data_IF_871838714494
#
_entry.id   IF_871838714494
#
_cell.length_a   1.000
_cell.length_b   1.000
_cell.length_c   1.000
_cell.angle_alpha   90.00
_cell.angle_beta   90.00
_cell.angle_gamma   90.00
#
_symmetry.space_group_name_H-M   'P 1'
#
loop_
_entity.id
_entity.type
_entity.pdbx_description
1 polymer ?
#
# COMPACT_ATOMS: atom_id res chain seq x y z
N UNK A 1 -27.19 -10.74 27.29
CA UNK A 1 -27.18 -9.32 26.26
C UNK A 1 -29.23 -8.78 25.67
N UNK A 2 -28.82 -7.69 25.60
CA UNK A 2 -30.08 -7.04 25.07
C UNK A 2 -29.51 -7.23 23.87
N UNK A 3 -30.37 -7.38 22.52
CA UNK A 3 -30.80 -7.77 21.48
C UNK A 3 -31.55 -6.61 20.63
N UNK A 4 -31.20 -6.68 19.44
CA UNK A 4 -31.65 -5.29 18.82
C UNK A 4 -32.11 -5.96 17.11
N UNK A 5 -33.45 -5.82 16.18
CA UNK A 5 -33.59 -5.15 15.05
C UNK A 5 -33.17 -4.27 14.46
N UNK A 6 -32.02 -4.32 13.47
CA UNK A 6 -31.43 -3.57 13.02
C UNK A 6 -31.89 -3.78 10.87
N UNK A 7 -32.09 -2.19 10.64
CA UNK A 7 -32.21 -2.02 9.33
C UNK A 7 -31.14 -1.04 8.67
N UNK A 8 -30.09 -1.30 7.72
CA UNK A 8 -29.18 -0.34 7.61
C UNK A 8 -28.98 -0.31 5.55
N UNK A 9 -28.47 0.57 5.06
CA UNK A 9 -27.56 1.15 4.48
C UNK A 9 -26.66 0.81 4.64
N UNK A 10 -25.94 -0.25 3.62
CA UNK A 10 -24.42 0.01 4.11
C UNK A 10 -23.62 -0.24 2.42
N UNK A 11 -23.01 0.86 2.48
CA UNK A 11 -21.90 1.32 0.75
C UNK A 11 -20.54 0.86 1.07
N UNK A 12 -19.88 -0.60 0.73
CA UNK A 12 -18.25 -0.65 0.63
C UNK A 12 -18.08 -0.43 -1.05
N UNK A 13 -17.44 0.64 -0.92
CA UNK A 13 -16.62 1.27 -2.34
C UNK A 13 -15.89 -0.41 -3.15
N UNK A 14 -15.51 -1.19 -2.21
CA UNK A 14 -14.48 -2.78 -2.69
C UNK A 14 -16.17 -3.28 -3.69
N UNK A 15 -17.08 -3.57 -2.52
CA UNK A 15 -18.46 -4.39 -3.40
C UNK A 15 -19.17 -3.50 -4.80
N UNK A 16 -18.73 -2.11 -4.35
CA UNK A 16 -19.81 -1.46 -5.16
C UNK A 16 -18.83 -1.38 -6.90
N UNK A 17 -16.93 -0.99 -6.18
CA UNK A 17 -16.24 -0.95 -7.39
C UNK A 17 -16.17 -2.47 -8.01
N UNK A 18 -16.59 -3.81 -7.87
CA UNK A 18 -16.54 -4.59 -8.80
C UNK A 18 -17.18 -4.76 -10.19
N UNK A 19 -18.23 -3.90 -10.48
CA UNK A 19 -18.65 -3.91 -11.55
C UNK A 19 -18.52 -2.86 -12.30
N UNK A 20 -17.68 -1.70 -11.57
CA UNK A 20 -16.99 -0.34 -12.26
C UNK A 20 -15.87 -1.51 -13.18
N UNK A 21 -16.19 -0.43 -14.46
CA UNK A 21 -14.77 -0.81 -15.30
C UNK A 21 -14.41 0.71 -16.02
N UNK A 22 -12.90 1.07 -15.33
CA UNK A 22 -12.34 2.16 -15.57
C UNK A 22 -12.21 2.90 -16.83
N UNK A 23 -12.46 3.94 -17.37
CA UNK A 23 -11.52 4.66 -18.77
C UNK A 23 -10.44 4.29 -18.95
N UNK A 24 -9.91 3.88 -20.32
CA UNK A 24 -8.97 3.36 -20.71
C UNK A 24 -7.64 4.43 -21.17
N UNK A 25 -7.92 5.97 -21.11
CA UNK A 25 -7.63 7.03 -20.67
C UNK A 25 -6.88 7.61 -19.21
N UNK A 26 -8.05 7.25 -18.19
CA UNK A 26 -7.55 7.24 -17.08
C UNK A 26 -6.84 6.72 -16.58
N UNK A 27 -7.10 5.18 -16.88
CA UNK A 27 -5.46 4.12 -16.94
C UNK A 27 -4.70 4.26 -17.32
N UNK A 28 -4.07 5.39 -18.46
CA UNK A 28 -3.12 5.42 -19.10
C UNK A 28 -2.85 6.49 -19.15
N UNK A 29 -3.29 7.68 -17.95
CA UNK A 29 -2.92 8.96 -17.53
C UNK A 29 -2.09 8.44 -16.11
N UNK A 30 -2.68 7.33 -14.95
CA UNK A 30 -2.03 7.18 -14.18
C UNK A 30 -0.97 6.17 -14.23
N UNK A 31 -0.94 5.67 -15.06
CA UNK A 31 0.40 4.66 -15.83
C UNK A 31 1.52 5.38 -16.12
N UNK A 32 1.56 6.94 -16.64
CA UNK A 32 2.36 7.69 -17.25
C UNK A 32 3.01 8.22 -15.92
N UNK A 33 2.04 8.91 -14.76
CA UNK A 33 2.18 9.21 -13.76
C UNK A 33 3.39 8.41 -12.67
N UNK A 34 3.11 7.32 -12.98
CA UNK A 34 3.40 5.91 -11.70
C UNK A 34 4.68 5.66 -12.46
N UNK A 35 5.37 5.22 -13.84
CA UNK A 35 5.97 4.58 -14.66
C UNK A 35 7.33 5.27 -14.32
N UNK A 36 7.55 6.74 -13.89
CA UNK A 36 9.55 6.92 -13.33
C UNK A 36 9.18 6.31 -11.44
N UNK A 37 8.11 6.31 -11.22
CA UNK A 37 8.50 6.07 -9.66
C UNK A 37 8.88 4.31 -9.40
N UNK A 38 7.62 3.52 -10.45
CA UNK A 38 7.67 2.46 -10.71
C UNK A 38 9.16 1.47 -11.03
N UNK A 39 10.25 2.12 -11.86
CA UNK A 39 11.01 1.79 -12.35
C UNK A 39 12.09 1.74 -11.93
N UNK A 40 12.28 0.48 -12.16
CA UNK A 40 14.37 0.18 -11.23
C UNK A 40 15.48 0.65 -12.15
N UNK A 41 15.99 1.37 -11.96
CA UNK A 41 17.14 1.97 -12.21
C UNK A 41 18.27 1.13 -12.39
N UNK A 42 19.40 0.85 -13.56
CA UNK A 42 20.17 0.19 -13.52
C UNK A 42 21.11 -0.10 -12.36
N UNK A 43 21.21 -0.66 -11.81
CA UNK A 43 21.94 -1.12 -10.36
C UNK A 43 23.52 -2.13 -10.70
N UNK A 44 24.33 -1.63 -10.03
CA UNK A 44 26.07 -2.80 -9.79
C UNK A 44 26.53 -3.08 -8.58
N UNK A 45 26.52 -3.93 -8.74
CA UNK A 45 27.58 -4.44 -7.36
C UNK A 45 28.50 -4.64 -7.76
N UNK A 46 29.43 -3.46 -5.93
CA UNK A 46 30.87 -3.17 -6.27
C UNK A 46 31.69 -3.76 -5.21
N UNK A 47 32.42 -3.81 -5.51
CA UNK A 47 33.80 -3.91 -4.16
C UNK A 47 34.70 -3.08 -4.21
N UNK A 48 35.05 -2.20 -3.04
CA UNK A 48 35.83 -1.45 -2.90
C UNK A 48 37.22 -1.44 -2.24
N UNK A 49 38.29 -0.84 -2.91
CA UNK A 49 39.31 -1.02 -1.89
C UNK A 49 39.55 0.48 -1.36
N UNK A 50 39.74 1.44 -0.42
CA UNK A 50 40.01 2.58 -0.12
C UNK A 50 41.42 2.96 0.29
N UNK A 51 41.91 3.66 -0.17
CA UNK A 51 43.39 3.81 -0.11
C UNK A 51 43.96 5.21 0.58
N UNK A 52 44.54 5.42 1.66
CA UNK A 52 45.01 6.37 2.69
C UNK A 52 46.19 7.39 2.10
N UNK A 53 47.17 6.04 1.62
CA UNK A 53 48.43 6.99 1.46
C UNK A 53 49.06 6.07 -0.14
N UNK A 54 49.25 7.02 -0.52
CA UNK A 54 50.67 6.73 -2.22
C UNK A 54 51.19 5.78 -1.93
N UNK A 55 51.96 5.27 -0.51
CA UNK A 55 52.69 4.29 -0.62
C UNK A 55 51.72 2.77 -0.87
N UNK A 56 50.13 2.64 -0.32
CA UNK A 56 49.65 1.96 -0.37
C UNK A 56 48.83 2.03 -1.72
N UNK A 57 48.90 3.02 -2.04
CA UNK A 57 48.69 2.98 -3.87
C UNK A 57 49.28 1.96 -4.52
N UNK A 58 50.76 2.40 -4.68
CA UNK A 58 51.78 1.70 -5.44
C UNK A 58 51.59 0.28 -5.28
N UNK A 59 51.67 -0.40 -3.81
CA UNK A 59 51.49 -1.20 -3.52
C UNK A 59 50.46 -2.18 -4.56
N UNK A 60 49.31 -1.76 -4.70
CA UNK A 60 48.46 -2.16 -5.49
C UNK A 60 48.09 -1.71 -6.72
N UNK A 61 48.84 -1.00 -7.19
CA UNK A 61 49.17 -0.88 -8.82
C UNK A 61 49.87 -2.18 -9.10
N UNK A 62 51.25 -2.28 -8.34
CA UNK A 62 52.42 -3.36 -8.37
C UNK A 62 51.71 -4.44 -8.48
N UNK A 63 50.92 -5.08 -7.52
CA UNK A 63 49.86 -6.10 -7.34
C UNK A 63 49.32 -6.63 -8.42
N UNK A 64 48.16 -5.38 -9.00
CA UNK A 64 47.49 -5.61 -9.99
C UNK A 64 48.28 -6.12 -11.51
N UNK A 65 49.62 -5.39 -11.26
CA UNK A 65 50.81 -5.97 -13.09
C UNK A 65 51.37 -7.22 -12.35
N UNK A 66 51.50 -7.34 -11.03
CA UNK A 66 52.00 -9.03 -10.83
C UNK A 66 50.76 -10.11 -11.24
N UNK A 67 49.87 -9.34 -11.17
CA UNK A 67 48.38 -10.58 -11.80
C UNK A 67 47.48 -10.70 -10.31
N UNK A 68 48.08 -10.46 -9.17
CA UNK A 68 46.83 -10.75 -7.78
C UNK A 68 45.77 -10.46 -8.08
N UNK A 69 44.84 -11.28 -7.43
CA UNK A 69 43.70 -10.91 -7.66
C UNK A 69 43.06 -9.78 -6.72
N UNK A 70 42.21 -9.19 -6.78
CA UNK A 70 41.45 -7.99 -5.76
C UNK A 70 41.39 -7.96 -4.24
N UNK A 71 41.17 -9.12 -3.73
CA UNK A 71 41.42 -9.71 -2.81
C UNK A 71 43.26 -9.33 -1.92
N UNK A 72 43.89 -10.37 -2.78
CA UNK A 72 44.68 -10.75 -2.19
C UNK A 72 45.95 -8.99 -2.31
N UNK A 73 45.73 -7.96 -3.37
CA UNK A 73 45.79 -7.10 -3.34
C UNK A 73 45.38 -5.92 -2.62
N UNK A 74 44.12 -5.82 -2.13
CA UNK A 74 43.36 -4.84 -0.56
C UNK A 74 44.49 -5.70 0.27
N UNK A 75 44.08 -7.14 0.52
CA UNK A 75 44.85 -7.43 1.97
C UNK A 75 46.68 -6.94 1.62
N UNK A 76 47.11 -7.37 0.99
CA UNK A 76 48.81 -6.52 0.97
C UNK A 76 48.57 -5.42 0.85
N UNK A 77 47.95 -4.50 1.16
CA UNK A 77 47.94 -3.15 0.81
C UNK A 77 47.50 -2.23 2.03
N UNK A 78 46.52 -3.03 2.42
CA UNK A 78 45.74 -2.00 3.57
C UNK A 78 45.19 -3.13 4.44
N UNK A 79 45.93 -4.36 4.50
CA UNK A 79 45.73 -5.76 5.71
C UNK A 79 44.50 -5.95 5.75
N UNK A 80 42.98 -5.19 4.95
CA UNK A 80 41.64 -5.75 5.06
C UNK A 80 41.49 -6.30 3.63
N UNK A 81 40.30 -7.05 3.63
CA UNK A 81 39.48 -7.80 2.16
C UNK A 81 38.78 -6.43 1.88
N UNK A 82 38.53 -6.09 0.40
CA UNK A 82 37.89 -5.71 -0.48
C UNK A 82 36.10 -4.80 0.43
N UNK A 83 36.23 -3.71 0.71
CA UNK A 83 35.19 -3.35 1.09
C UNK A 83 33.70 -4.01 0.21
N UNK A 84 32.56 -4.61 0.54
CA UNK A 84 31.28 -5.05 -0.57
C UNK A 84 30.78 -3.25 -0.19
N UNK A 85 30.36 -2.56 -1.40
CA UNK A 85 29.12 -1.52 -1.04
C UNK A 85 27.76 -2.01 -1.63
N UNK A 86 27.55 -2.95 -1.96
CA UNK A 86 26.38 -3.70 -2.65
C UNK A 86 26.16 -2.97 -3.88
N UNK A 87 24.75 -3.15 -4.31
CA UNK A 87 24.27 -2.66 -5.12
C UNK A 87 23.57 -1.33 -4.93
N UNK A 88 24.17 -0.56 -6.33
CA UNK A 88 23.90 0.98 -6.18
C UNK A 88 23.88 1.34 -7.59
N UNK A 89 22.96 1.95 -7.83
CA UNK A 89 22.40 3.06 -9.17
C UNK A 89 23.47 4.00 -8.93
N UNK A 90 23.61 4.54 -10.28
CA UNK A 90 24.34 5.89 -10.47
C UNK A 90 24.73 6.90 -9.81
N UNK A 91 23.19 7.20 -9.38
CA UNK A 91 22.90 8.51 -8.79
C UNK A 91 22.98 8.48 -7.02
N UNK A 92 23.44 7.25 -6.58
CA UNK A 92 23.88 7.25 -5.00
C UNK A 92 25.48 6.84 -4.92
N UNK A 93 25.97 6.70 -5.74
CA UNK A 93 27.64 7.36 -5.93
C UNK A 93 28.05 8.92 -6.51
N UNK A 94 29.21 9.15 -5.75
CA UNK A 94 30.00 10.31 -5.93
C UNK A 94 29.98 10.54 -7.74
N UNK A 95 29.47 11.43 -8.24
CA UNK A 95 29.65 11.69 -10.06
C UNK A 95 30.66 11.27 -10.32
N UNK A 96 32.12 11.45 -9.86
CA UNK A 96 33.44 11.30 -10.14
C UNK A 96 34.17 9.74 -10.47
N UNK A 97 33.37 8.64 -9.42
CA UNK A 97 33.17 7.16 -8.91
C UNK A 97 32.42 6.80 -10.20
N UNK A 98 31.05 7.39 -10.31
CA UNK A 98 30.01 6.69 -10.71
C UNK A 98 30.77 6.91 -12.16
N UNK A 99 30.75 7.77 -12.72
CA UNK A 99 31.00 7.45 -14.22
C UNK A 99 32.53 6.80 -14.32
N UNK A 100 33.12 6.66 -13.65
CA UNK A 100 34.50 5.52 -14.05
C UNK A 100 33.88 3.94 -14.06
N UNK A 101 32.95 4.15 -12.47
CA UNK A 101 32.20 2.31 -12.33
C UNK A 101 31.28 1.83 -13.38
N UNK A 102 30.57 2.99 -13.75
CA UNK A 102 29.37 2.42 -14.42
C UNK A 102 29.99 2.02 -16.37
N UNK A 103 31.32 2.16 -16.48
CA UNK A 103 32.24 1.92 -17.89
C UNK A 103 32.38 0.39 -17.72
N UNK A 104 32.56 -0.09 -16.31
CA UNK A 104 33.61 -1.29 -16.22
C UNK A 104 32.68 -2.14 -16.61
N UNK A 105 33.28 -3.26 -17.23
CA UNK A 105 32.12 -4.89 -17.63
C UNK A 105 32.40 -5.58 -16.65
N UNK A 106 31.89 -6.95 -16.49
CA UNK A 106 31.77 -7.82 -15.02
C UNK A 106 33.38 -8.06 -14.96
N UNK A 107 33.88 -7.98 -13.56
CA UNK A 107 34.92 -7.94 -12.92
C UNK A 107 35.99 -7.22 -13.16
N UNK A 108 35.68 -6.07 -13.99
CA UNK A 108 36.87 -5.15 -14.51
C UNK A 108 37.03 -4.62 -12.86
N UNK A 109 37.76 -3.87 -13.31
CA UNK A 109 38.73 -2.91 -12.13
C UNK A 109 38.74 -1.27 -12.49
N UNK A 110 38.08 -0.14 -11.92
CA UNK A 110 38.67 1.29 -12.08
C UNK A 110 39.75 1.23 -11.76
N UNK A 111 40.85 2.44 -12.42
CA UNK A 111 42.01 2.98 -11.98
C UNK A 111 41.17 3.66 -11.10
N UNK A 112 42.43 4.37 -9.76
CA UNK A 112 42.56 4.70 -8.70
C UNK A 112 41.74 6.11 -9.13
N UNK A 113 40.60 6.68 -8.30
CA UNK A 113 39.63 7.43 -8.33
C UNK A 113 40.42 8.36 -7.06
N UNK A 114 40.86 9.58 -7.48
CA UNK A 114 40.87 10.45 -6.23
C UNK A 114 39.58 11.37 -5.57
N UNK A 115 39.37 11.19 -4.52
CA UNK A 115 38.51 12.16 -3.53
C UNK A 115 39.06 12.61 -2.71
N UNK A 116 38.18 13.49 -2.12
CA UNK A 116 38.49 13.90 -0.32
C UNK A 116 39.20 12.86 0.30
N UNK A 117 38.23 11.83 0.38
CA UNK A 117 38.33 10.69 1.46
C UNK A 117 39.62 9.56 1.14
N UNK A 118 40.58 9.70 -0.07
CA UNK A 118 41.72 8.56 -0.35
C UNK A 118 41.79 8.46 -1.34
N UNK A 119 42.19 7.28 -2.58
CA UNK A 119 41.96 6.62 -3.39
C UNK A 119 40.89 5.75 -3.51
N UNK A 120 39.87 5.52 -4.46
CA UNK A 120 38.74 4.42 -4.83
C UNK A 120 39.43 3.35 -5.50
N UNK A 121 39.55 2.40 -5.44
CA UNK A 121 39.29 1.41 -6.79
C UNK A 121 38.31 0.15 -6.45
N UNK A 122 37.23 0.69 -7.49
CA UNK A 122 36.38 -0.50 -7.57
C UNK A 122 36.24 -1.25 -8.36
N UNK A 123 36.31 -3.05 -7.99
CA UNK A 123 35.84 -3.64 -9.03
C UNK A 123 33.79 -4.34 -8.74
N UNK A 124 33.82 -4.13 -10.38
CA UNK A 124 32.00 -4.42 -10.69
C UNK A 124 32.01 -6.33 -10.14
N UNK A 125 31.12 -6.34 -9.33
CA UNK A 125 30.31 -7.73 -9.02
C UNK A 125 29.67 -8.18 -10.40
N UNK A 126 28.67 -7.40 -10.08
CA UNK A 126 27.00 -7.70 -10.50
C UNK A 126 26.52 -6.94 -11.31
N UNK A 127 25.62 -7.12 -12.32
CA UNK A 127 24.96 -5.72 -13.38
C UNK A 127 23.36 -6.15 -12.86
N UNK A 128 22.64 -5.57 -12.44
CA UNK A 128 21.15 -5.18 -12.82
C UNK A 128 20.78 -4.31 -13.84
N UNK A 129 20.20 -4.97 -14.65
CA UNK A 129 19.69 -4.00 -16.10
C UNK A 129 18.78 -3.40 -14.87
N UNK A 130 18.52 -2.33 -15.57
CA UNK A 130 17.28 -1.13 -15.22
C UNK A 130 16.18 -1.97 -16.05
N UNK A 131 15.03 -1.83 -14.93
CA UNK A 131 13.48 -2.10 -15.04
C UNK A 131 12.83 -1.32 -15.35
N UNK A 132 11.97 -0.75 -17.16
CA UNK A 132 11.59 -0.05 -17.00
C UNK A 132 9.96 -0.41 -17.08
N UNK A 133 9.16 -0.23 -15.84
CA UNK A 133 7.94 -0.72 -15.95
C UNK A 133 6.78 -0.21 -16.42
N UNK A 134 6.01 -1.41 -17.24
CA UNK A 134 5.45 -1.80 -18.43
C UNK A 134 3.59 -1.23 -17.79
N UNK A 135 2.81 -0.90 -18.77
CA UNK A 135 1.44 -1.00 -18.15
C UNK A 135 1.06 -2.20 -17.94
N UNK A 136 1.21 -3.34 -18.52
CA UNK A 136 0.86 -4.67 -18.02
C UNK A 136 1.35 -4.79 -16.73
N UNK A 137 2.77 -4.49 -16.28
CA UNK A 137 2.76 -4.56 -14.66
C UNK A 137 2.42 -4.10 -13.98
N UNK A 138 1.97 -2.92 -13.84
CA UNK A 138 1.13 -1.64 -13.44
C UNK A 138 -0.37 -1.72 -13.74
N UNK A 139 -1.09 -2.42 -14.07
CA UNK A 139 -2.55 -2.10 -14.79
C UNK A 139 -3.13 -3.00 -13.82
N UNK A 140 -3.17 -3.85 -12.87
CA UNK A 140 -4.27 -4.22 -11.68
C UNK A 140 -3.83 -3.47 -10.82
N UNK A 141 -3.07 -2.82 -10.49
CA UNK A 141 -3.30 -1.92 -9.39
C UNK A 141 -3.47 -0.66 -9.54
N UNK A 142 -3.30 0.16 -10.79
CA UNK A 142 -4.27 0.67 -11.40
C UNK A 142 -5.90 0.73 -11.41
N UNK A 143 -5.97 -0.24 -12.03
CA UNK A 143 -7.34 -0.46 -12.50
C UNK A 143 -8.25 -0.83 -10.83
N UNK A 144 -7.38 -1.45 -9.94
CA UNK A 144 -7.91 -1.72 -8.49
C UNK A 144 -8.00 -0.17 -7.89
N UNK A 145 -7.30 0.80 -7.76
CA UNK A 145 -7.36 2.24 -7.80
C UNK A 145 -8.41 2.77 -8.00
N UNK A 146 -8.55 2.87 -9.26
CA UNK A 146 -9.63 3.90 -9.93
C UNK A 146 -11.40 3.29 -9.45
N UNK A 147 -11.27 2.04 -9.73
CA UNK A 147 -12.57 1.47 -9.27
C UNK A 147 -12.96 1.82 -7.83
N UNK A 148 -12.27 2.13 -6.81
CA UNK A 148 -12.26 2.48 -5.62
C UNK A 148 -12.42 3.82 -5.59
N UNK A 149 -11.84 4.80 -6.20
CA UNK A 149 -11.78 5.99 -6.59
C UNK A 149 -13.27 6.31 -7.02
N UNK A 150 -13.44 5.48 -8.05
CA UNK A 150 -14.84 5.68 -9.10
C UNK A 150 -16.40 5.37 -7.68
N UNK A 151 -16.07 4.69 -7.18
CA UNK A 151 -16.98 3.67 -6.26
C UNK A 151 -17.16 4.91 -5.21
N UNK A 152 -16.09 5.61 -4.67
CA UNK A 152 -15.92 6.45 -3.35
C UNK A 152 -17.02 7.33 -3.93
N UNK A 153 -16.70 7.86 -5.04
CA UNK A 153 -17.29 9.43 -5.45
C UNK A 153 -18.98 8.96 -5.91
N UNK A 154 -18.95 7.84 -6.70
CA UNK A 154 -20.61 7.27 -6.56
C UNK A 154 -21.20 7.51 -5.24
N UNK A 155 -20.68 6.83 -4.02
CA UNK A 155 -21.20 6.54 -3.40
C UNK A 155 -21.86 7.86 -2.22
N UNK A 156 -20.76 8.78 -2.69
CA UNK A 156 -20.85 10.10 -1.68
C UNK A 156 -22.41 10.99 -2.88
N UNK A 157 -22.15 10.56 -3.77
CA UNK A 157 -23.67 11.05 -4.59
C UNK A 157 -24.69 10.37 -4.15
N UNK A 158 -24.78 9.24 -3.95
CA UNK A 158 -25.62 8.14 -3.32
C UNK A 158 -26.13 8.38 -2.07
N UNK A 159 -25.13 8.72 -1.26
CA UNK A 159 -25.11 9.35 0.00
C UNK A 159 -25.60 10.66 0.22
N UNK A 160 -25.61 11.45 -0.28
CA UNK A 160 -26.47 12.84 -0.64
C UNK A 160 -27.98 12.80 -0.77
N UNK A 161 -27.81 11.57 -1.92
CA UNK A 161 -29.08 11.85 -2.55
C UNK A 161 -30.28 11.19 -1.41
N UNK A 162 -29.64 10.15 -0.56
CA UNK A 162 -30.63 9.24 1.07
C UNK A 162 -30.26 10.20 1.80
N UNK A 163 -29.70 10.71 1.87
CA UNK A 163 -30.11 12.35 3.03
C UNK A 163 -31.30 13.39 2.59
N UNK A 164 -31.39 13.64 1.35
CA UNK A 164 -32.25 14.68 1.18
C UNK A 164 -33.63 13.57 0.77
N UNK A 165 -33.92 12.36 0.66
CA UNK A 165 -35.43 11.86 0.94
C UNK A 165 -35.53 11.30 2.41
N UNK A 166 -34.61 11.52 3.31
CA UNK A 166 -34.64 10.76 4.53
C UNK A 166 -35.43 12.41 5.23
N UNK A 167 -34.76 13.21 4.70
CA UNK A 167 -34.93 14.97 5.34
C UNK A 167 -36.71 15.12 4.15
N UNK A 168 -36.87 14.29 3.26
CA UNK A 168 -37.89 14.90 2.80
C UNK A 168 -39.26 13.68 3.59
N UNK A 169 -38.69 13.09 4.56
CA UNK A 169 -39.80 12.31 5.26
C UNK A 169 -40.12 10.99 4.96
N UNK A 170 -39.24 10.03 3.60
CA UNK A 170 -38.94 9.09 3.64
C UNK A 170 -38.80 8.10 4.20
N UNK A 171 -39.37 6.91 4.21
CA UNK A 171 -38.22 5.95 5.52
C UNK A 171 -37.31 5.58 4.72
N UNK A 172 -36.28 4.93 5.36
CA UNK A 172 -35.04 4.55 5.26
C UNK A 172 -34.94 3.21 4.05
N UNK A 173 -36.11 2.68 3.96
CA UNK A 173 -36.38 2.01 2.96
C UNK A 173 -37.05 1.98 1.37
N UNK A 174 -37.92 3.23 1.40
CA UNK A 174 -37.95 4.19 0.47
C UNK A 174 -37.04 5.06 -0.17
N UNK A 175 -36.30 5.49 0.75
CA UNK A 175 -34.94 6.41 0.45
C UNK A 175 -33.98 5.17 -0.47
N UNK A 176 -33.65 4.31 0.16
CA UNK A 176 -33.21 3.40 -0.60
C UNK A 176 -33.46 2.70 -2.10
N UNK A 177 -34.43 2.24 -1.62
CA UNK A 177 -35.24 2.43 -3.41
C UNK A 177 -35.43 3.05 -4.34
N UNK A 178 -35.73 4.56 -3.82
CA UNK A 178 -35.02 5.46 -4.78
C UNK A 178 -33.86 5.98 -5.30
N UNK A 179 -33.01 5.30 -4.88
CA UNK A 179 -31.66 5.64 -5.24
C UNK A 179 -30.88 3.93 -5.43
N UNK A 180 -32.22 2.91 -5.79
CA UNK A 180 -31.50 1.91 -6.26
C UNK A 180 -30.35 1.06 -5.47
N UNK A 181 -30.34 1.05 -4.23
CA UNK A 181 -29.26 0.54 -3.25
C UNK A 181 -30.11 -0.64 -2.26
N UNK A 182 -29.48 -1.40 -1.74
CA UNK A 182 -30.17 -2.47 -1.03
C UNK A 182 -30.13 -2.14 0.69
N UNK A 183 -31.11 -2.46 0.96
CA UNK A 183 -30.97 -2.49 2.39
C UNK A 183 -30.45 -3.82 3.21
N UNK A 184 -30.36 -3.59 4.55
CA UNK A 184 -29.83 -4.81 4.94
C UNK A 184 -30.38 -5.24 5.94
N UNK A 185 -31.43 -6.48 6.86
CA UNK A 185 -31.64 -6.41 7.81
C UNK A 185 -30.73 -7.27 8.81
N UNK A 186 -30.74 -6.89 10.05
CA UNK A 186 -30.01 -8.13 10.93
C UNK A 186 -31.40 -7.80 12.60
N UNK A 187 -32.19 -9.44 12.29
CA UNK A 187 -33.16 -9.39 13.68
C UNK A 187 -32.25 -10.52 14.44
N UNK A 188 -32.61 -9.47 16.06
CA UNK A 188 -32.23 -10.51 17.17
C UNK A 188 -30.62 -10.36 17.14
N UNK A 189 -30.06 -9.14 17.12
CA UNK A 189 -28.00 -9.36 17.20
C UNK A 189 -28.22 -8.29 18.22
N UNK A 190 -27.17 -8.92 18.93
CA UNK A 190 -26.31 -7.92 20.07
C UNK A 190 -25.80 -6.93 19.27
N UNK A 191 -24.83 -5.95 20.72
CA UNK A 191 -23.79 -5.08 20.34
C UNK A 191 -22.51 -5.53 19.46
N UNK A 192 -22.52 -6.58 19.21
CA UNK A 192 -21.33 -7.27 18.80
C UNK A 192 -22.27 -8.02 17.43
N UNK A 193 -23.59 -7.91 16.66
CA UNK A 193 -23.86 -8.93 15.93
C UNK A 193 -24.11 -10.04 16.07
N UNK A 194 -23.99 -10.96 17.14
CA UNK A 194 -24.24 -12.17 17.46
C UNK A 194 -25.65 -12.21 17.47
N UNK A 195 -26.10 -13.22 16.92
CA UNK A 195 -27.67 -13.90 17.49
C UNK A 195 -27.71 -14.43 18.83
N UNK A 196 -28.95 -14.74 18.98
CA UNK A 196 -29.25 -15.52 20.47
C UNK A 196 -28.52 -16.81 20.77
N UNK A 197 -28.01 -17.78 19.19
CA UNK A 197 -27.15 -18.63 19.77
C UNK A 197 -25.58 -18.05 19.85
N UNK A 198 -25.23 -16.98 19.83
CA UNK A 198 -23.55 -16.31 20.72
C UNK A 198 -23.11 -16.48 18.84
N UNK A 199 -23.89 -17.09 17.93
CA UNK A 199 -23.25 -17.00 16.72
C UNK A 199 -22.96 -15.85 15.88
N UNK A 200 -21.76 -15.04 15.43
CA UNK A 200 -22.17 -13.77 14.14
C UNK A 200 -22.52 -13.97 12.81
N UNK A 201 -23.52 -13.09 13.22
CA UNK A 201 -24.26 -12.91 12.01
C UNK A 201 -23.33 -12.61 10.39
N UNK A 202 -23.48 -13.49 9.09
CA UNK A 202 -22.41 -12.92 8.09
C UNK A 202 -22.85 -11.77 7.81
N UNK A 203 -21.99 -11.12 7.07
CA UNK A 203 -22.24 -9.59 6.83
C UNK A 203 -22.63 -8.47 7.99
N UNK A 204 -22.45 -8.96 8.94
CA UNK A 204 -22.68 -7.86 9.85
C UNK A 204 -21.25 -6.93 9.89
N UNK A 205 -21.70 -5.44 9.46
CA UNK A 205 -20.04 -4.55 9.96
C UNK A 205 -19.52 -4.88 10.98
N UNK A 206 -18.01 -4.36 10.58
CA UNK A 206 -17.59 -4.40 12.23
C UNK A 206 -16.72 -2.69 12.11
N UNK A 207 -17.43 -2.12 11.57
CA UNK A 207 -16.74 -0.66 11.75
C UNK A 207 -17.63 -0.58 13.55
N UNK A 208 -16.27 0.24 14.38
CA UNK A 208 -16.91 0.43 15.46
C UNK A 208 -18.14 1.45 15.99
N UNK A 209 -17.58 2.25 14.72
CA UNK A 209 -18.88 3.63 14.83
C UNK A 209 -20.32 2.64 14.49
N UNK A 210 -20.23 1.47 13.52
CA UNK A 210 -21.61 1.22 13.63
C UNK A 210 -22.13 0.38 14.29
N UNK A 211 -21.16 -0.08 15.36
CA UNK A 211 -21.66 -1.11 16.69
C UNK A 211 -21.94 -0.14 17.97
N UNK A 212 -21.49 0.62 17.47
CA UNK A 212 -21.33 1.70 18.89
C UNK A 212 -23.58 2.69 18.22
N UNK A 213 -23.84 2.93 17.40
CA UNK A 213 -24.71 3.80 16.94
C UNK A 213 -25.54 2.32 17.06
N UNK A 214 -25.66 1.50 17.18
CA UNK A 214 -27.08 0.09 17.57
C UNK A 214 -26.99 0.22 18.64
N UNK A 215 -26.26 1.04 19.86
CA UNK A 215 -26.79 1.17 21.73
C UNK A 215 -26.71 2.13 21.19
N UNK A 216 -26.64 3.48 20.86
CA UNK A 216 -26.83 4.41 21.25
C UNK A 216 -28.08 4.86 20.76
N UNK A 217 -28.86 4.64 19.62
CA UNK A 217 -30.31 5.18 19.15
C UNK A 217 -31.02 4.31 19.62
N UNK A 218 -32.38 5.08 19.80
CA UNK A 218 -33.73 4.19 19.93
C UNK A 218 -34.52 3.92 18.72
N UNK A 219 -35.57 3.14 19.26
CA UNK A 219 -36.01 2.36 18.51
C UNK A 219 -36.87 3.50 17.59
N UNK A 220 -36.40 3.15 15.55
CA UNK A 220 -37.52 3.94 14.74
C UNK A 220 -36.28 4.96 14.12
N UNK A 221 -35.55 5.71 15.19
CA UNK A 221 -34.31 6.79 15.09
C UNK A 221 -33.41 6.34 13.68
N UNK A 222 -33.02 6.73 12.68
CA UNK A 222 -32.01 6.85 12.11
C UNK A 222 -31.08 7.33 12.45
N UNK A 223 -29.90 6.84 12.04
CA UNK A 223 -28.54 7.12 12.37
C UNK A 223 -27.97 8.66 11.31
N UNK A 224 -27.37 9.77 11.75
CA UNK A 224 -26.79 10.26 10.40
C UNK A 224 -26.02 9.64 9.49
N UNK A 225 -25.21 9.52 8.07
CA UNK A 225 -24.86 8.98 7.20
C UNK A 225 -23.32 9.58 7.78
N UNK A 226 -22.83 8.04 7.62
CA UNK A 226 -21.74 7.90 8.54
C UNK A 226 -20.63 6.84 7.67
N UNK A 227 -19.01 7.42 8.32
CA UNK A 227 -17.92 6.75 6.95
C UNK A 227 -17.30 5.86 8.18
N UNK A 228 -17.18 4.74 7.58
CA UNK A 228 -16.55 4.11 8.75
C UNK A 228 -15.00 4.05 8.32
N UNK A 229 -13.84 3.57 9.71
CA UNK A 229 -12.44 3.25 9.30
C UNK A 229 -11.91 2.79 8.07
N UNK A 230 -12.77 1.59 6.77
CA UNK A 230 -12.70 1.29 5.59
C UNK A 230 -13.12 2.05 4.96
N UNK A 231 -13.49 2.94 4.92
CA UNK A 231 -14.00 3.98 3.92
C UNK A 231 -15.36 3.33 3.53
N UNK A 232 -16.07 2.65 3.76
CA UNK A 232 -17.56 2.70 3.97
C UNK A 232 -18.53 3.58 4.55
N UNK A 233 -19.60 3.66 3.70
CA UNK A 233 -20.85 4.89 4.00
C UNK A 233 -22.39 3.81 4.66
N UNK A 234 -22.42 4.52 5.91
CA UNK A 234 -24.00 3.42 5.97
C UNK A 234 -24.28 4.55 6.78
N UNK A 235 -25.81 3.99 6.64
CA UNK A 235 -26.66 4.60 8.02
C UNK A 235 -27.79 3.36 8.39
N UNK A 236 -27.63 3.57 9.48
CA UNK A 236 -28.74 2.82 10.30
C UNK A 236 -29.96 2.80 11.47
N UNK A 237 -30.69 2.16 11.29
CA UNK A 237 -32.17 2.75 12.15
C UNK A 237 -32.27 1.37 13.13
N UNK A 238 -32.39 1.20 14.01
CA UNK A 238 -32.94 0.79 15.57
C UNK A 238 -34.29 0.13 15.25
N UNK A 239 -35.09 -0.77 14.43
CA UNK A 239 -36.24 -1.20 14.32
C UNK A 239 -37.11 -1.61 15.95
N UNK A 240 -36.23 -2.62 16.77
CA UNK A 240 -36.51 -2.63 18.14
C UNK A 240 -35.69 -3.16 18.77
N UNK A 241 -36.03 -2.78 20.12
CA UNK A 241 -35.43 -3.65 21.47
C UNK A 241 -36.03 -4.44 22.08
N UNK A 242 -34.80 -5.46 22.24
CA UNK A 242 -35.10 -6.72 23.14
C UNK A 242 -34.50 -7.06 24.40
N UNK A 243 -35.27 -6.24 25.50
CA UNK A 243 -35.18 -6.51 26.78
C UNK A 243 -34.30 -8.07 27.49
N UNK A 244 -33.37 -7.92 28.02
CA UNK A 244 -32.76 -9.49 28.78
C UNK A 244 -33.95 -10.08 29.78
N UNK A 245 -34.18 -11.00 28.88
CA UNK A 245 -34.78 -12.18 30.08
C UNK A 245 -34.51 -12.26 30.93
N UNK A 246 -34.87 -11.87 32.06
CA UNK A 246 -33.90 -12.69 33.58
C UNK A 246 -34.34 -14.01 34.00
N UNK A 247 -33.33 -15.29 33.98
CA UNK A 247 -34.07 -16.27 34.30
C UNK A 247 -34.77 -16.33 35.53
N UNK A 248 -36.19 -16.62 35.72
CA UNK A 248 -36.53 -16.79 37.05
C UNK A 248 -35.45 -18.21 37.62
N UNK A 249 -35.03 -17.31 39.04
CA UNK A 249 -34.41 -18.40 39.59
C UNK A 249 -35.43 -19.15 40.25
N UNK A 250 -35.70 -20.84 40.24
CA UNK A 250 -36.48 -21.50 40.61
C UNK A 250 -35.40 -22.12 42.31
#
# INVERSE_FOLDING_TARGET
PQYRDITAIYLDPREFGKSITPPSDKVRENFEALKASASLPEQRDFSQILILSDKSLNQVQNGFKTGKTFEQVSKDAIGKPPQALGALSKNEMLPTIAEAAFKLKLNEVTKPIKTALGWHILRLNKVEAARIATLEDLRPKIVEELKREIATDEIIQITGRIDDKIAAGLTLEDAASAVGVNIIKFSRVDSLGNTTGGVRVAGFPKSRRFLDLTTQLEPGENSAIEEANDGSYFVLRVDKIYEPKIPEIR
#
